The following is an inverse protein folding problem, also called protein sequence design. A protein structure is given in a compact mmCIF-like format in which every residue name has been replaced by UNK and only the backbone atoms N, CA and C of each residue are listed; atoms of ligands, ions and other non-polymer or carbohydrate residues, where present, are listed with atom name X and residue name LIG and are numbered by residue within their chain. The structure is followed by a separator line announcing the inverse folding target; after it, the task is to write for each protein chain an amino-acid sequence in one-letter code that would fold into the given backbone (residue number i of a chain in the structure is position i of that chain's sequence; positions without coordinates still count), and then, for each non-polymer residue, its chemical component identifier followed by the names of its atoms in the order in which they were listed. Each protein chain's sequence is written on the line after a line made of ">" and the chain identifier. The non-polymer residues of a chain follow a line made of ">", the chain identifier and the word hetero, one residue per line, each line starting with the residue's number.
data_IF_223152077289
#
_entry.id   IF_223152077289
#
_cell.length_a   1.000
_cell.length_b   1.000
_cell.length_c   1.000
_cell.angle_alpha   90.00
_cell.angle_beta   90.00
_cell.angle_gamma   90.00
#
_symmetry.space_group_name_H-M   'P 1'
#
loop_
_entity.id
_entity.type
_entity.pdbx_description
1 polymer ?
#
# COMPACT_ATOMS: atom_id res chain seq x y z
N UNK A 1 13.80 11.47 0.81
CA UNK A 1 12.66 10.85 -0.29
C UNK A 1 11.56 9.83 1.01
N UNK A 2 10.55 10.09 0.88
CA UNK A 2 9.65 9.62 1.64
C UNK A 2 8.82 8.49 1.00
N UNK A 3 8.55 7.47 1.44
CA UNK A 3 7.59 6.05 0.92
C UNK A 3 6.36 5.79 1.60
N UNK A 4 5.48 6.33 1.31
CA UNK A 4 3.84 5.66 1.81
C UNK A 4 3.60 4.68 1.84
N UNK A 5 2.93 3.75 2.39
CA UNK A 5 2.43 2.50 2.70
C UNK A 5 1.03 2.45 2.59
N UNK A 6 0.20 1.70 2.14
CA UNK A 6 -1.00 1.64 2.52
C UNK A 6 -1.30 0.10 2.50
N UNK A 7 -1.55 -0.56 3.28
CA UNK A 7 -2.03 -2.18 3.64
C UNK A 7 -2.23 -2.27 4.71
N UNK A 8 -1.97 -3.51 5.37
CA UNK A 8 -2.80 -4.19 7.07
C UNK A 8 -2.35 -3.68 8.15
N UNK A 9 -1.46 -2.44 7.70
CA UNK A 9 -1.25 -2.06 8.70
C UNK A 9 0.74 -1.68 8.55
N UNK A 10 1.46 -1.32 9.51
CA UNK A 10 2.76 -1.64 9.90
C UNK A 10 3.21 -1.83 11.49
N UNK A 11 4.17 -2.45 11.59
CA UNK A 11 4.87 -2.51 12.84
C UNK A 11 6.12 -1.65 12.88
N UNK A 12 5.69 -0.69 13.15
CA UNK A 12 6.94 0.52 13.19
C UNK A 12 7.87 1.06 13.80
N UNK A 13 7.88 -0.19 15.45
CA UNK A 13 8.94 0.10 16.14
C UNK A 13 9.85 -1.56 15.84
N UNK A 14 9.47 -2.29 14.72
CA UNK A 14 9.87 -3.62 13.85
C UNK A 14 11.74 -2.89 14.03
N UNK A 15 12.62 -3.75 14.77
CA UNK A 15 14.12 -3.31 14.07
C UNK A 15 14.46 -3.03 13.04
N UNK A 16 14.16 -3.42 12.15
CA UNK A 16 14.50 -3.19 10.20
C UNK A 16 13.78 -1.39 10.16
N UNK A 17 12.39 -1.40 10.65
CA UNK A 17 11.64 -0.13 10.14
C UNK A 17 11.76 1.24 10.86
N UNK A 18 11.91 0.84 12.49
CA UNK A 18 11.68 1.71 13.22
C UNK A 18 12.66 3.39 12.94
N UNK A 19 14.02 2.89 13.13
CA UNK A 19 14.86 3.71 12.33
C UNK A 19 14.74 5.10 11.10
N UNK A 20 13.53 4.34 10.33
CA UNK A 20 13.15 5.14 8.93
C UNK A 20 12.03 5.51 8.90
N UNK A 21 11.24 5.14 10.25
CA UNK A 21 9.95 5.46 10.39
C UNK A 21 9.67 7.49 10.53
N UNK A 22 9.08 8.27 9.44
CA UNK A 22 9.32 9.61 9.84
C UNK A 22 8.84 10.09 11.20
N UNK A 23 8.16 9.19 11.97
CA UNK A 23 7.09 9.81 13.15
C UNK A 23 8.78 9.78 14.14
N UNK A 24 9.76 8.48 14.40
CA UNK A 24 10.75 8.53 15.21
C UNK A 24 11.86 9.63 14.89
N UNK A 25 11.86 10.26 16.04
CA UNK A 25 12.87 10.96 16.53
C UNK A 25 14.00 10.59 17.49
N UNK A 26 15.04 9.75 16.66
CA UNK A 26 16.43 8.94 17.13
C UNK A 26 16.94 9.71 18.03
N UNK A 27 16.92 10.60 18.06
CA UNK A 27 17.88 11.47 19.25
C UNK A 27 17.25 11.23 20.43
N UNK A 28 16.27 11.66 20.82
CA UNK A 28 15.24 11.91 21.79
C UNK A 28 14.46 10.27 22.24
N UNK A 29 14.62 9.08 21.21
CA UNK A 29 13.98 7.51 21.68
C UNK A 29 12.57 8.16 21.65
N UNK A 30 11.84 9.35 21.02
CA UNK A 30 10.41 9.35 21.33
C UNK A 30 10.02 9.44 19.51
N UNK A 31 8.78 9.00 19.63
CA UNK A 31 7.90 8.53 18.34
C UNK A 31 6.76 10.48 18.44
N UNK A 32 6.31 10.62 17.10
CA UNK A 32 4.98 11.34 17.05
C UNK A 32 4.17 11.15 15.57
N UNK A 33 3.43 9.89 15.81
CA UNK A 33 2.08 9.71 14.64
C UNK A 33 1.48 10.82 13.98
N UNK A 34 1.70 11.82 14.69
CA UNK A 34 0.74 13.15 13.72
C UNK A 34 1.68 12.88 12.48
N UNK A 35 0.93 12.88 11.55
CA UNK A 35 1.12 13.19 9.92
C UNK A 35 2.26 11.72 9.27
N UNK A 36 2.21 11.02 10.17
CA UNK A 36 3.27 9.96 9.64
C UNK A 36 2.18 8.59 9.68
N UNK A 37 0.87 8.62 10.18
CA UNK A 37 0.10 7.31 10.44
C UNK A 37 -1.24 7.63 10.12
N UNK A 38 -1.98 7.10 9.86
CA UNK A 38 -3.33 6.96 9.31
C UNK A 38 -4.15 5.16 9.79
N UNK A 39 -5.32 5.77 10.39
CA UNK A 39 -5.92 4.23 10.42
C UNK A 39 -7.26 4.16 9.69
N UNK A 40 -7.67 4.05 8.45
CA UNK A 40 -8.74 4.22 7.71
C UNK A 40 -10.23 2.82 8.22
N UNK A 41 -9.93 2.13 9.31
CA UNK A 41 -10.66 1.21 9.74
C UNK A 41 -11.37 1.62 10.28
N UNK A 42 -12.34 2.06 10.62
CA UNK A 42 -13.51 2.87 11.44
C UNK A 42 -14.74 1.59 12.23
N UNK A 43 -14.62 0.86 10.68
CA UNK A 43 -15.78 -0.47 11.48
C UNK A 43 -14.99 -1.71 11.29
N UNK A 44 -15.58 -2.79 12.17
CA UNK A 44 -14.78 -4.22 11.88
C UNK A 44 -15.64 -4.58 10.34
N UNK A 45 -14.46 -5.51 9.46
CA UNK A 45 -15.03 -6.17 8.59
C UNK A 45 -16.08 -7.14 8.98
N UNK A 46 -16.92 -7.61 7.79
CA UNK A 46 -18.02 -8.46 8.26
C UNK A 46 -17.44 -10.10 8.12
N UNK A 47 -16.08 -10.05 7.24
CA UNK A 47 -15.54 -11.25 6.89
C UNK A 47 -14.36 -12.23 7.75
N UNK A 48 -14.29 -11.40 9.36
CA UNK A 48 -13.72 -12.02 10.33
C UNK A 48 -13.98 -11.28 11.41
N UNK A 49 -15.37 -11.47 11.90
CA UNK A 49 -16.32 -11.39 12.52
C UNK A 49 -15.78 -11.91 14.16
N UNK A 50 -15.66 -13.38 13.75
CA UNK A 50 -14.93 -14.41 14.51
C UNK A 50 -14.03 -14.42 15.43
N UNK A 51 -12.84 -13.57 14.75
CA UNK A 51 -11.23 -13.68 14.98
C UNK A 51 -10.68 -12.56 15.71
N UNK A 52 -11.73 -11.29 15.94
CA UNK A 52 -11.10 -10.06 16.82
C UNK A 52 -10.31 -9.50 15.59
N UNK A 53 -9.95 -8.10 16.02
CA UNK A 53 -8.93 -7.29 15.44
C UNK A 53 -7.77 -6.75 16.36
N UNK A 54 -6.78 -7.37 16.32
CA UNK A 54 -5.91 -7.00 17.37
C UNK A 54 -5.25 -5.08 17.27
N UNK A 55 -5.55 -4.78 16.18
CA UNK A 55 -5.08 -3.54 15.84
C UNK A 55 -6.36 -2.46 16.03
N UNK A 56 -7.96 -3.21 16.37
CA UNK A 56 -8.69 -2.36 17.02
C UNK A 56 -9.45 -1.28 15.67
N UNK A 57 -10.21 -0.14 15.69
CA UNK A 57 -10.22 0.46 15.14
C UNK A 57 -9.94 1.64 15.49
N UNK A 58 -9.89 2.86 14.47
CA UNK A 58 -9.26 4.10 14.70
C UNK A 58 -8.35 4.24 15.58
N UNK A 59 -7.11 2.93 14.94
CA UNK A 59 -5.79 3.03 15.55
C UNK A 59 -5.14 4.11 16.07
N UNK A 60 -4.20 4.95 16.89
CA UNK A 60 -3.47 6.26 17.05
C UNK A 60 -2.31 5.98 17.31
N UNK A 61 -2.03 4.68 17.28
CA UNK A 61 -0.06 4.23 16.75
C UNK A 61 -0.32 3.10 15.39
N UNK A 62 0.81 2.61 14.89
CA UNK A 62 0.80 2.24 13.78
C UNK A 62 0.89 1.21 14.19
N UNK A 63 0.10 -0.21 13.94
CA UNK A 63 -0.05 -1.66 13.97
C UNK A 63 -0.61 -2.46 12.60
N UNK A 64 0.06 -3.29 12.70
CA UNK A 64 -0.38 -4.76 11.70
C UNK A 64 -1.02 -6.01 12.16
N UNK A 65 -2.06 -5.97 11.97
CA UNK A 65 -3.47 -7.01 11.92
C UNK A 65 -2.88 -8.28 11.55
N UNK A 66 -1.67 -8.69 10.62
CA UNK A 66 -1.85 -9.55 9.56
C UNK A 66 -0.34 -9.81 9.11
N UNK A 67 0.85 -9.19 8.82
CA UNK A 67 2.22 -8.92 8.93
C UNK A 67 2.34 -8.72 7.51
N UNK A 68 1.63 -8.16 6.41
CA UNK A 68 2.05 -8.04 5.20
C UNK A 68 2.10 -6.62 4.66
N UNK A 69 1.83 -5.81 5.58
CA UNK A 69 2.13 -4.40 5.44
C UNK A 69 3.40 -4.06 6.26
N UNK A 70 3.55 -4.83 7.18
CA UNK A 70 5.13 -4.80 7.86
C UNK A 70 6.13 -5.38 6.50
N UNK A 71 5.73 -6.61 6.31
CA UNK A 71 6.84 -7.09 4.93
C UNK A 71 6.48 -6.24 3.94
N UNK A 72 5.98 -5.77 3.38
CA UNK A 72 5.61 -4.92 2.29
C UNK A 72 6.86 -3.70 2.71
N UNK A 73 7.05 -3.02 3.63
CA UNK A 73 7.67 -2.07 3.81
C UNK A 73 8.73 -2.09 4.35
N UNK A 74 9.35 -3.25 4.55
CA UNK A 74 10.56 -3.95 4.75
C UNK A 74 11.26 -4.18 3.39
N UNK A 75 10.27 -5.09 2.60
CA UNK A 75 11.10 -4.77 1.11
C UNK A 75 11.51 -3.75 0.92
N UNK A 76 10.74 -2.55 0.88
CA UNK A 76 10.79 -1.30 -0.18
C UNK A 76 12.19 -0.35 1.03
N UNK A 77 12.19 -0.09 2.34
CA UNK A 77 13.32 0.55 3.10
C UNK A 77 13.94 -0.18 4.24
N UNK A 78 13.56 -1.82 4.21
CA UNK A 78 14.16 -2.28 5.31
C UNK A 78 15.68 -2.15 5.64
N UNK A 79 16.07 -1.87 6.77
CA UNK A 79 17.34 -2.24 7.55
C UNK A 79 17.64 -2.38 8.71
N UNK A 80 19.03 -3.21 9.10
CA UNK A 80 18.95 -3.62 10.44
C UNK A 80 20.71 -3.35 10.89
N UNK A 81 21.63 -2.59 11.44
CA UNK A 81 23.28 -2.04 11.37
C UNK A 81 23.39 -2.71 9.40
N UNK A 82 24.49 -3.75 9.39
CA UNK A 82 24.53 -3.84 8.67
C UNK A 82 23.77 -4.94 7.50
N UNK A 83 22.84 -5.32 7.87
CA UNK A 83 21.79 -6.05 7.13
C UNK A 83 20.72 -5.03 6.47
N UNK A 84 21.38 -5.17 5.37
CA UNK A 84 20.41 -4.40 4.51
C UNK A 84 19.37 -5.35 3.78
N UNK A 85 17.87 -5.29 3.92
CA UNK A 85 17.20 -6.03 3.25
C UNK A 85 16.43 -4.97 2.38
N UNK A 86 15.84 -4.01 2.51
CA UNK A 86 14.90 -3.27 1.26
C UNK A 86 16.01 -2.36 0.31
N UNK A 87 15.34 -2.47 -0.42
CA UNK A 87 15.69 -1.79 -2.21
C UNK A 87 15.88 0.13 -1.60
N UNK A 88 15.87 0.60 -1.14
CA UNK A 88 16.01 1.86 -0.57
C UNK A 88 16.11 2.38 0.77
N UNK A 89 17.17 1.48 1.20
CA UNK A 89 17.34 1.73 3.25
C UNK A 89 17.59 3.29 3.28
N UNK A 90 18.07 4.46 2.87
CA UNK A 90 17.95 5.79 3.43
C UNK A 90 16.53 6.59 2.90
N UNK A 91 15.59 6.03 2.57
CA UNK A 91 14.44 6.52 2.67
C UNK A 91 13.45 6.16 3.98
N UNK A 92 13.10 7.30 3.97
CA UNK A 92 11.86 7.60 5.27
C UNK A 92 10.73 6.70 4.74
N UNK A 93 9.51 6.72 5.79
CA UNK A 93 8.40 5.96 5.46
C UNK A 93 7.46 6.63 6.75
N UNK A 94 6.16 6.60 5.55
CA UNK A 94 4.57 6.50 6.48
C UNK A 94 3.35 6.04 6.14
N UNK A 95 2.80 5.76 6.72
CA UNK A 95 1.36 4.72 6.34
C UNK A 95 0.05 5.29 6.70
N UNK A 96 -0.45 4.63 6.14
CA UNK A 96 -1.93 4.01 6.48
C UNK A 96 -2.34 2.72 6.57
N UNK A 97 -3.33 2.29 7.55
CA UNK A 97 -3.84 1.37 7.39
C UNK A 97 -4.84 1.16 6.67
N UNK A 98 -5.66 0.58 5.43
CA UNK A 98 -6.77 0.19 4.52
C UNK A 98 -7.82 -1.02 4.22
N UNK A 99 -6.64 -2.37 5.32
CA UNK A 99 -7.76 -3.88 5.22
C UNK A 99 -7.26 -3.68 6.51
N UNK A 100 -8.43 -4.45 6.85
CA UNK A 100 -8.54 -5.28 8.41
C UNK A 100 -7.88 -6.46 7.91
N UNK A 101 -7.08 -7.30 8.38
CA UNK A 101 -6.67 -9.22 7.69
C UNK A 101 -6.70 -9.27 6.74
N UNK A 102 -6.38 -8.40 5.67
CA UNK A 102 -6.24 -8.42 4.53
C UNK A 102 -7.71 -7.93 3.44
N UNK A 103 -8.72 -7.55 3.71
CA UNK A 103 -9.54 -7.00 3.99
C UNK A 103 -9.87 -5.50 3.59
N UNK A 104 -10.43 -4.91 2.71
CA UNK A 104 -10.42 -3.46 2.54
C UNK A 104 -11.76 -3.22 1.77
N UNK A 105 -11.64 -2.09 1.81
CA UNK A 105 -13.53 -1.57 0.60
C UNK A 105 -12.83 -0.40 -0.16
N UNK A 106 -13.39 -0.43 -1.02
CA UNK A 106 -13.73 1.35 -1.33
C UNK A 106 -13.17 2.60 -0.98
N UNK A 107 -13.62 2.28 -0.21
CA UNK A 107 -14.09 3.64 1.00
C UNK A 107 -11.98 3.64 1.83
N UNK A 108 -12.19 2.99 2.39
CA UNK A 108 -10.43 2.33 3.39
C UNK A 108 -9.60 3.06 1.88
N UNK A 109 -9.57 1.96 0.76
CA UNK A 109 -8.94 2.20 -0.19
C UNK A 109 -8.09 3.98 -0.30
N UNK A 110 -9.61 4.91 -0.89
CA UNK A 110 -9.96 5.87 -0.95
C UNK A 110 -9.63 6.89 -0.18
N UNK A 111 -9.69 6.59 1.56
CA UNK A 111 -9.59 7.43 2.57
C UNK A 111 -7.99 7.82 2.33
N UNK A 112 -6.79 6.46 2.45
CA UNK A 112 -5.51 6.51 2.46
C UNK A 112 -5.05 7.22 1.32
N UNK A 113 -5.79 6.89 0.01
CA UNK A 113 -5.26 8.16 -1.10
C UNK A 113 -5.47 9.64 -0.80
N UNK A 114 -6.68 10.02 -0.10
CA UNK A 114 -7.19 11.23 -0.16
C UNK A 114 -5.93 11.65 1.14
N UNK A 115 -5.81 10.80 2.42
CA UNK A 115 -4.72 11.06 3.08
C UNK A 115 -3.30 11.61 2.90
N UNK A 116 -2.77 10.21 1.64
CA UNK A 116 -1.81 10.87 1.46
C UNK A 116 -1.50 11.70 0.47
N UNK A 117 -2.95 13.02 0.03
CA UNK A 117 -2.68 14.15 -0.91
C UNK A 117 -2.42 15.22 0.45
N UNK A 118 -2.65 15.34 1.57
CA UNK A 118 -2.50 16.13 2.90
C UNK A 118 -2.60 15.66 3.65
N UNK A 119 -1.65 14.56 4.40
CA UNK A 119 -1.64 14.20 6.06
C UNK A 119 -2.01 15.11 6.68
N UNK A 120 -2.92 14.49 7.86
CA UNK A 120 -3.52 14.79 8.64
C UNK A 120 -3.00 14.54 10.05
N UNK A 121 -3.15 15.87 11.13
CA UNK A 121 -2.64 15.14 12.62
C UNK A 121 -3.73 13.89 13.15
N UNK A 122 -3.76 13.42 13.98
CA UNK A 122 -4.01 12.00 14.71
C UNK A 122 -5.56 12.12 14.83
N UNK A 123 -5.98 13.27 15.48
CA UNK A 123 -7.60 13.94 15.40
C UNK A 123 -8.01 13.84 13.68
N UNK A 124 -7.55 13.93 13.05
CA UNK A 124 -8.14 13.97 11.59
C UNK A 124 -7.92 15.67 11.14
N UNK A 125 -6.99 16.20 11.48
CA UNK A 125 -7.31 17.70 11.27
C UNK A 125 -6.19 18.21 10.87
N UNK A 126 -5.99 19.64 10.47
CA UNK A 126 -5.03 20.09 10.48
C UNK A 126 -4.14 19.20 9.18
N UNK A 127 -4.81 19.20 7.72
CA UNK A 127 -4.11 18.72 6.59
C UNK A 127 -2.87 19.34 6.16
N UNK A 128 -1.92 18.65 6.00
CA UNK A 128 -0.63 19.50 5.56
C UNK A 128 -0.16 18.84 4.13
N UNK A 129 -0.33 19.28 2.99
CA UNK A 129 0.12 18.67 1.57
C UNK A 129 1.79 18.68 1.45
N UNK A 130 2.22 19.21 2.15
CA UNK A 130 3.77 19.25 2.45
C UNK A 130 4.49 18.14 2.61
N UNK A 131 3.62 17.65 3.82
CA UNK A 131 3.88 16.24 4.11
C UNK A 131 3.50 15.01 3.30
N UNK A 132 3.21 15.30 2.60
CA UNK A 132 2.81 14.31 1.20
C UNK A 132 3.99 13.38 1.17
N UNK A 133 3.70 11.96 1.12
CA UNK A 133 4.88 11.34 0.71
C UNK A 133 5.09 11.10 -1.17
N UNK A 134 6.71 10.93 -1.80
CA UNK A 134 6.77 11.18 -3.12
C UNK A 134 6.51 9.93 -3.86
N UNK A 135 6.31 8.97 -3.11
CA UNK A 135 5.98 7.48 -3.76
C UNK A 135 4.94 6.75 -2.80
N UNK A 136 4.05 6.51 -3.35
CA UNK A 136 3.07 5.05 -2.46
C UNK A 136 3.14 4.00 -2.70
N UNK A 137 3.19 2.88 -2.80
CA UNK A 137 3.19 1.50 -1.99
C UNK A 137 1.60 0.82 -1.95
N UNK A 138 0.86 0.12 -2.87
CA UNK A 138 -0.01 -0.42 -2.77
C UNK A 138 -0.25 -2.45 -3.04
N UNK A 139 0.07 -3.02 -2.05
CA UNK A 139 -0.18 -4.25 -2.54
C UNK A 139 -1.07 -5.09 -1.96
N UNK A 140 -2.29 -4.35 -2.89
CA UNK A 140 -3.44 -5.07 -2.72
C UNK A 140 -4.27 -5.10 -3.95
N UNK A 141 -5.51 -5.60 -4.53
CA UNK A 141 -6.49 -5.65 -5.28
C UNK A 141 -7.77 -5.00 -4.79
N UNK A 142 -8.43 -4.49 -5.46
CA UNK A 142 -10.26 -4.51 -4.79
C UNK A 142 -10.79 -5.04 -5.55
N UNK A 143 -11.02 -6.34 -5.30
CA UNK A 143 -12.35 -7.32 -6.12
C UNK A 143 -14.01 -7.19 -5.63
N UNK A 144 -14.04 -7.67 -6.77
CA UNK A 144 -16.00 -7.50 -6.26
C UNK A 144 -16.12 -8.24 -5.01
N UNK A 145 -15.41 -8.72 -4.25
CA UNK A 145 -15.95 -9.24 -2.62
C UNK A 145 -15.32 -8.26 -1.56
N UNK A 146 -15.06 -7.27 -2.26
CA UNK A 146 -14.66 -6.09 -1.30
C UNK A 146 -15.53 -4.84 -2.08
N UNK A 147 -16.34 -4.75 -2.60
CA UNK A 147 -17.38 -4.15 -3.26
C UNK A 147 -16.83 -3.29 -4.70
N UNK A 148 -15.58 -3.21 -4.74
CA UNK A 148 -14.88 -2.77 -6.06
C UNK A 148 -15.87 -3.86 -7.40
N UNK A 149 -16.87 -2.72 -8.27
CA UNK A 149 -17.21 -3.15 -9.66
C UNK A 149 -16.75 -2.15 -10.95
N UNK A 150 -17.25 -2.57 -11.82
CA UNK A 150 -17.32 -1.70 -13.05
C UNK A 150 -17.98 0.04 -12.96
N UNK A 151 -19.12 -0.01 -11.58
CA UNK A 151 -19.59 0.91 -11.98
C UNK A 151 -19.29 2.08 -10.93
N UNK A 152 -18.61 1.46 -10.23
CA UNK A 152 -17.65 2.59 -9.18
C UNK A 152 -16.11 2.70 -9.11
N UNK A 153 -15.33 2.22 -10.38
CA UNK A 153 -13.92 2.26 -10.55
C UNK A 153 -13.62 3.83 -11.05
N UNK A 154 -14.46 4.22 -11.53
CA UNK A 154 -14.16 5.68 -11.88
C UNK A 154 -13.80 6.47 -10.60
N UNK A 155 -14.41 6.19 -9.36
CA UNK A 155 -14.13 6.74 -8.09
C UNK A 155 -12.39 6.68 -7.75
N UNK A 156 -11.92 5.76 -7.22
CA UNK A 156 -10.81 5.32 -7.36
C UNK A 156 -9.70 5.74 -8.31
N UNK A 157 -9.90 6.07 -9.50
CA UNK A 157 -9.17 6.16 -10.87
C UNK A 157 -9.57 7.59 -10.70
N UNK A 158 -10.29 8.83 -10.01
CA UNK A 158 -9.93 10.14 -9.92
C UNK A 158 -9.56 10.21 -8.69
N UNK A 159 -9.34 9.80 -7.60
CA UNK A 159 -8.30 10.01 -6.63
C UNK A 159 -6.68 9.46 -6.84
N UNK A 160 -6.37 8.26 -7.51
CA UNK A 160 -5.32 8.19 -8.48
C UNK A 160 -4.54 9.19 -9.62
N UNK A 161 -5.52 9.66 -10.14
CA UNK A 161 -5.44 10.72 -10.76
C UNK A 161 -4.77 12.40 -10.10
N UNK A 162 -5.68 12.09 -9.07
CA UNK A 162 -5.36 13.65 -8.20
C UNK A 162 -3.83 13.51 -7.70
N UNK A 163 -3.61 12.10 -6.93
CA UNK A 163 -2.15 11.56 -6.66
C UNK A 163 -1.08 11.97 -7.65
N UNK A 164 -1.34 11.77 -8.53
CA UNK A 164 -0.59 11.83 -9.97
C UNK A 164 -0.43 13.46 -10.31
N UNK A 165 -1.25 13.95 -10.00
CA UNK A 165 -1.21 15.80 -10.12
C UNK A 165 -0.64 16.16 -9.41
N UNK A 166 -0.62 16.12 -7.98
CA UNK A 166 -0.12 16.26 -7.00
C UNK A 166 1.81 15.79 -7.27
N UNK A 167 2.12 14.96 -7.86
CA UNK A 167 3.68 14.63 -8.11
C UNK A 167 3.69 13.41 -7.53
N UNK A 168 2.81 12.50 -6.73
CA UNK A 168 3.13 11.50 -5.82
C UNK A 168 3.12 10.20 -6.81
N UNK A 169 4.25 9.48 -6.75
CA UNK A 169 3.79 8.53 -7.48
C UNK A 169 3.26 6.66 -7.02
N UNK A 170 2.15 6.73 -7.51
CA UNK A 170 1.44 5.49 -7.56
C UNK A 170 1.56 4.24 -7.66
N UNK A 171 2.39 3.26 -7.20
CA UNK A 171 2.87 2.00 -7.52
C UNK A 171 2.27 0.99 -6.98
N UNK A 172 1.64 -0.32 -7.45
CA UNK A 172 0.41 -1.13 -7.07
C UNK A 172 1.07 -1.95 -7.79
N UNK A 173 0.77 -3.44 -7.16
CA UNK A 173 0.53 -4.97 -7.30
C UNK A 173 -0.02 -5.18 -8.67
N UNK A 174 0.40 -5.91 -9.53
CA UNK A 174 -0.42 -6.67 -11.33
C UNK A 174 -1.87 -6.97 -10.24
N UNK A 175 -1.58 -7.95 -9.19
CA UNK A 175 -2.58 -8.86 -8.89
C UNK A 175 -1.86 -10.37 -9.20
N UNK A 176 -2.93 -11.73 -8.71
CA UNK A 176 -2.43 -12.46 -8.20
C UNK A 176 -3.09 -14.11 -9.25
N UNK A 177 -3.63 -13.02 -10.09
CA UNK A 177 -4.83 -13.79 -10.67
C UNK A 177 -4.01 -14.26 -12.26
N UNK A 178 -2.65 -14.39 -12.24
CA UNK A 178 -1.95 -15.26 -13.73
C UNK A 178 -2.46 -16.68 -13.81
N UNK A 179 -2.72 -17.39 -15.21
CA UNK A 179 -1.59 -17.08 -16.04
C UNK A 179 -2.01 -16.26 -17.55
N UNK A 180 -3.60 -16.40 -17.50
CA UNK A 180 -4.26 -15.94 -18.32
C UNK A 180 -3.80 -14.48 -18.93
N UNK A 181 -4.04 -14.23 -20.33
CA UNK A 181 -4.10 -12.86 -20.21
C UNK A 181 -5.73 -12.00 -20.14
N UNK A 182 -5.57 -10.66 -19.59
CA UNK A 182 -6.56 -10.26 -19.15
C UNK A 182 -7.01 -10.54 -17.30
N UNK A 183 -6.08 -11.19 -17.23
CA UNK A 183 -5.90 -10.96 -15.52
C UNK A 183 -5.82 -10.07 -14.60
N UNK A 184 -4.84 -8.74 -14.86
CA UNK A 184 -5.22 -7.65 -14.62
C UNK A 184 -6.75 -6.71 -14.55
N UNK A 185 -7.26 -7.09 -13.52
CA UNK A 185 -8.81 -6.64 -13.59
C UNK A 185 -9.41 -5.80 -12.28
N UNK A 186 -8.60 -5.47 -11.59
CA UNK A 186 -8.67 -4.81 -10.28
C UNK A 186 -8.53 -3.37 -9.98
N UNK A 187 -9.01 -2.31 -9.74
CA UNK A 187 -8.41 -1.41 -9.11
C UNK A 187 -7.44 -1.72 -8.30
N UNK A 188 -5.94 -0.80 -8.11
CA UNK A 188 -5.92 0.03 -8.51
C UNK A 188 -5.15 0.10 -9.81
N UNK A 189 -5.13 -1.62 -10.59
CA UNK A 189 -3.77 -1.77 -11.20
C UNK A 189 -4.08 -1.71 -12.26
N UNK A 190 -5.47 -1.08 -12.88
CA UNK A 190 -6.15 -1.13 -14.16
C UNK A 190 -6.24 0.34 -14.63
N UNK A 191 -5.44 0.97 -13.72
CA UNK A 191 -5.66 2.54 -14.33
C UNK A 191 -4.72 3.33 -14.96
N UNK A 192 -4.21 4.14 -16.11
CA UNK A 192 -3.08 4.58 -16.89
C UNK A 192 -2.34 5.31 -15.79
N UNK A 193 -2.78 5.92 -14.69
CA UNK A 193 -2.20 7.08 -13.70
C UNK A 193 -1.38 6.09 -12.25
N UNK A 194 -1.94 4.69 -12.60
CA UNK A 194 -0.72 3.50 -11.52
C UNK A 194 0.32 3.28 -12.36
N UNK A 195 1.68 2.75 -11.60
CA UNK A 195 2.66 2.16 -12.24
C UNK A 195 2.60 0.39 -11.43
N UNK A 196 1.53 -0.09 -12.31
CA UNK A 196 2.18 -1.57 -11.73
C UNK A 196 3.10 -2.32 -12.07
N UNK A 197 3.09 -2.92 -11.16
CA UNK A 197 4.56 -4.39 -11.10
C UNK A 197 3.85 -5.71 -11.08
N UNK A 198 4.13 -6.61 -12.08
CA UNK A 198 4.15 -7.46 -12.20
C UNK A 198 5.58 -8.78 -11.47
N UNK A 199 5.18 -10.09 -11.13
CA UNK A 199 6.04 -10.58 -10.43
C UNK A 199 6.80 -11.76 -11.20
N UNK A 200 8.64 -11.89 -11.11
CA UNK A 200 9.21 -12.90 -11.10
C UNK A 200 9.69 -13.66 -10.56
N UNK A 201 10.36 -14.60 -11.28
CA UNK A 201 11.30 -15.68 -10.42
C UNK A 201 12.74 -14.76 -10.67
N UNK A 202 13.70 -15.15 -9.43
CA UNK A 202 15.41 -14.80 -9.68
C UNK A 202 16.15 -15.00 -10.69
N UNK A 203 15.37 -15.96 -11.61
CA UNK A 203 15.84 -15.76 -12.89
C UNK A 203 15.07 -15.08 -14.27
N UNK A 204 14.57 -14.12 -14.00
CA UNK A 204 13.64 -13.60 -14.52
C UNK A 204 12.72 -13.91 -15.17
N UNK A 205 11.96 -15.37 -15.09
CA UNK A 205 11.04 -16.06 -15.67
C UNK A 205 9.63 -15.55 -14.85
N UNK A 206 8.61 -14.89 -15.68
CA UNK A 206 7.24 -14.50 -14.99
C UNK A 206 6.58 -15.49 -14.00
N UNK A 207 6.20 -15.28 -13.25
CA UNK A 207 5.78 -16.66 -12.39
C UNK A 207 4.13 -16.21 -12.58
N UNK A 208 3.96 -17.77 -12.04
CA UNK A 208 2.52 -18.36 -12.95
C UNK A 208 1.59 -17.55 -12.45
N UNK A 209 1.22 -17.46 -11.19
CA UNK A 209 0.24 -15.76 -10.46
C UNK A 209 0.44 -15.20 -11.07
N UNK A 210 1.32 -14.49 -11.36
CA UNK A 210 1.34 -12.73 -11.31
C UNK A 210 0.17 -12.76 -13.28
N UNK A 211 -0.53 -11.14 -12.28
CA UNK A 211 -1.46 -11.20 -13.77
C UNK A 211 -0.92 -11.01 -14.68
N UNK A 212 -1.49 -10.85 -15.89
CA UNK A 212 -1.37 -9.95 -16.96
C UNK A 212 -2.31 -9.31 -17.72
N UNK A 213 -1.83 -8.58 -18.69
CA UNK A 213 -2.66 -7.94 -19.14
C UNK A 213 -3.18 -8.21 -20.95
N UNK A 214 -3.65 -7.89 -21.79
CA UNK A 214 -4.38 -6.36 -21.52
C UNK A 214 -5.52 -6.28 -20.46
N UNK A 215 -5.87 -5.00 -20.13
CA UNK A 215 -6.85 -4.70 -18.94
C UNK A 215 -8.24 -4.56 -19.99
N UNK A 216 -8.94 -5.68 -19.70
CA UNK A 216 -10.41 -5.83 -20.28
C UNK A 216 -11.50 -5.72 -19.70
N UNK A 217 -11.68 -5.58 -18.51
CA UNK A 217 -12.73 -4.95 -17.62
C UNK A 217 -13.06 -3.89 -17.60
N UNK A 218 -12.79 -2.88 -18.31
CA UNK A 218 -12.86 -1.10 -18.60
C UNK A 218 -13.04 -1.50 -20.01
N UNK A 219 -12.44 -2.23 -21.01
CA UNK A 219 -12.16 -1.82 -22.21
C UNK A 219 -11.28 -1.41 -23.04
N UNK A 220 -10.51 -0.58 -22.08
CA UNK A 220 -9.32 0.01 -22.18
C UNK A 220 -8.15 -0.43 -23.70
N UNK A 221 -8.14 -2.27 -23.08
CA UNK A 221 -7.09 -2.71 -23.83
C UNK A 221 -5.43 -2.30 -23.20
N UNK A 222 -5.63 -1.29 -22.39
CA UNK A 222 -3.85 -1.24 -21.90
C UNK A 222 -3.54 -2.32 -21.57
N UNK A 223 -2.14 -2.24 -21.91
CA UNK A 223 -0.94 -3.14 -21.70
C UNK A 223 -0.73 -3.14 -20.22
N UNK A 224 -0.65 -3.81 -19.14
CA UNK A 224 -0.55 -3.94 -17.82
C UNK A 224 0.31 -4.99 -17.68
N UNK A 225 1.17 -5.56 -16.80
CA UNK A 225 2.10 -4.49 -15.86
C UNK A 225 2.55 -3.66 -16.48
N UNK A 226 2.98 -2.31 -16.21
CA UNK A 226 4.11 -1.24 -16.82
C UNK A 226 5.52 -2.38 -16.48
N UNK A 227 5.96 -3.07 -15.50
CA UNK A 227 7.12 -3.42 -15.28
C UNK A 227 7.19 -4.83 -14.83
N UNK A 228 8.03 -5.64 -14.39
CA UNK A 228 8.10 -6.87 -13.62
C UNK A 228 9.20 -6.81 -12.68
N UNK A 229 9.06 -7.40 -11.63
CA UNK A 229 10.70 -7.31 -10.68
C UNK A 229 10.34 -8.87 -10.19
N UNK A 230 11.26 -9.17 -9.43
CA UNK A 230 11.33 -10.30 -8.79
C UNK A 230 10.56 -10.03 -7.12
N UNK A 231 9.79 -11.42 -7.23
CA UNK A 231 8.32 -11.25 -6.25
C UNK A 231 7.95 -12.60 -5.66
N UNK A 232 9.31 -13.74 -5.54
CA UNK A 232 8.69 -15.15 -5.12
C UNK A 232 10.59 -15.29 -4.12
N UNK A 233 10.18 -16.04 -3.17
CA UNK A 233 11.43 -15.93 -2.03
C UNK A 233 11.81 -14.64 -1.57
N UNK A 234 11.19 -13.41 -1.11
CA UNK A 234 12.29 -12.22 -0.94
C UNK A 234 11.53 -12.29 0.72
N UNK A 235 13.12 -12.14 1.00
CA UNK A 235 13.23 -11.84 2.00
C UNK A 235 13.02 -10.20 2.78
N UNK A 236 12.37 -10.21 3.22
CA UNK A 236 11.98 -8.99 4.47
C UNK A 236 12.17 -8.75 6.11
N UNK A 237 11.53 -7.93 6.52
CA UNK A 237 10.90 -7.56 7.93
C UNK A 237 10.27 -8.36 8.58
#
# INVERSE_FOLDING_TARGET
>A
TTVGGADTGYEWDHPALKQKYRGYKATLDTFDHNYNWHDAIHVPDTHHIDVGNPCGMDSQEPCDDQGHGTHTMGTMIGSEGDNQIGVAPDAQWCACRNMERGYGTPFTYIECFEWFLAPTDLNNENPDPLRAPHVINNSWGCPPTEGCNPDNFELMNIVVNNLRAAGIVVVVSAGNDGSGCGSVYTPAAIYDGSFSVGATRPNDTIVGFSSRGPVWVDGSNRLKPNVCAPGTGVRSS
#
